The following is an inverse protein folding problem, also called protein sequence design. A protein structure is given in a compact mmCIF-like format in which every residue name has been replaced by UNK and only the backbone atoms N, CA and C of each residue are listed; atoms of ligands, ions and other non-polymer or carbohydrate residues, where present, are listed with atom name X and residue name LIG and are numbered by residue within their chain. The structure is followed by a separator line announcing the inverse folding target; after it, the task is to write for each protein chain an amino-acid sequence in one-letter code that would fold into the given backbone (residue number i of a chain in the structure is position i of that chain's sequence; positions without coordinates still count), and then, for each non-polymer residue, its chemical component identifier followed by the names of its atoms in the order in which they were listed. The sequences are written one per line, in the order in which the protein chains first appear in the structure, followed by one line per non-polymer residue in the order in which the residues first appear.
data_IF_963792983688
#
_entry.id   IF_963792983688
#
_cell.length_a   1.000
_cell.length_b   1.000
_cell.length_c   1.000
_cell.angle_alpha   90.00
_cell.angle_beta   90.00
_cell.angle_gamma   90.00
#
_symmetry.space_group_name_H-M   'P 1'
#
loop_
_entity.id
_entity.type
_entity.pdbx_description
1 polymer ?
#
# COMPACT_ATOMS: atom_id res chain seq x y z
N UNK A 1 32.65 -55.79 34.81
CA UNK A 1 33.17 -54.87 33.93
C UNK A 1 31.65 -54.52 32.96
N UNK A 2 31.56 -53.42 33.82
CA UNK A 2 29.65 -52.23 33.31
C UNK A 2 30.40 -51.48 32.02
N UNK A 3 29.72 -51.89 30.72
CA UNK A 3 29.65 -51.04 29.66
C UNK A 3 28.73 -50.30 29.87
N UNK A 4 29.13 -48.95 30.01
CA UNK A 4 27.84 -47.62 29.63
C UNK A 4 27.86 -47.51 28.51
N UNK A 5 26.24 -47.46 27.73
CA UNK A 5 26.41 -47.03 26.66
C UNK A 5 25.36 -45.89 26.46
N UNK A 6 26.53 -44.57 26.43
CA UNK A 6 26.12 -43.56 26.24
C UNK A 6 24.95 -43.03 24.53
N UNK A 7 23.78 -42.72 24.57
CA UNK A 7 22.92 -42.53 23.68
C UNK A 7 23.12 -41.04 23.27
N UNK A 8 23.64 -40.71 22.24
CA UNK A 8 23.66 -39.52 22.37
C UNK A 8 22.46 -39.31 21.21
N UNK A 9 21.41 -38.18 21.64
CA UNK A 9 19.90 -37.64 21.34
C UNK A 9 20.57 -36.68 20.52
N UNK A 10 20.58 -36.51 19.32
CA UNK A 10 20.84 -35.56 17.90
C UNK A 10 19.76 -35.03 17.95
N UNK A 11 19.38 -33.31 18.65
CA UNK A 11 18.09 -33.13 18.58
C UNK A 11 18.21 -32.52 16.80
N UNK A 12 17.59 -32.66 15.83
CA UNK A 12 17.36 -31.97 14.82
C UNK A 12 16.84 -30.80 15.44
N UNK A 13 17.35 -30.12 15.14
CA UNK A 13 16.66 -28.51 15.32
C UNK A 13 15.90 -28.24 13.33
N UNK A 14 14.62 -28.09 13.48
CA UNK A 14 13.67 -27.96 11.89
C UNK A 14 14.91 -26.31 11.76
N UNK A 15 15.24 -26.41 10.64
CA UNK A 15 15.92 -25.58 9.73
C UNK A 15 14.37 -24.57 9.28
N UNK A 16 14.44 -23.15 10.10
CA UNK A 16 13.52 -22.61 9.85
C UNK A 16 13.96 -21.85 8.34
N UNK A 17 13.19 -22.42 7.58
CA UNK A 17 13.50 -22.24 6.15
C UNK A 17 12.81 -20.22 5.90
N UNK A 18 13.75 -20.15 4.91
CA UNK A 18 13.98 -17.91 4.55
C UNK A 18 12.49 -18.07 4.31
N UNK A 19 12.03 -16.87 4.44
CA UNK A 19 10.45 -16.89 4.01
C UNK A 19 10.49 -17.37 2.18
N UNK A 20 9.83 -17.73 2.40
CA UNK A 20 9.76 -18.05 0.42
C UNK A 20 8.88 -16.89 -0.38
N UNK A 21 9.58 -15.89 -0.72
CA UNK A 21 8.88 -14.07 -1.48
C UNK A 21 8.24 -14.92 -2.55
N UNK A 22 8.58 -15.93 -3.52
CA UNK A 22 7.74 -16.42 -4.23
C UNK A 22 6.78 -16.97 -4.15
N UNK A 23 6.41 -17.68 -3.57
CA UNK A 23 5.30 -18.47 -2.98
C UNK A 23 4.39 -17.27 -2.11
N UNK A 24 4.64 -16.24 -1.39
CA UNK A 24 3.90 -15.11 -0.70
C UNK A 24 3.46 -14.05 -2.09
N UNK A 25 3.99 -14.12 -2.90
CA UNK A 25 3.45 -12.96 -3.84
C UNK A 25 2.44 -13.98 -4.95
N UNK A 26 2.63 -15.42 -4.80
CA UNK A 26 2.33 -16.20 -6.00
C UNK A 26 0.90 -16.83 -4.59
N UNK A 27 0.64 -16.53 -3.68
CA UNK A 27 -0.10 -16.49 -2.80
C UNK A 27 -1.65 -15.02 -3.03
N UNK A 28 -0.59 -14.32 -2.69
CA UNK A 28 -0.88 -12.55 -2.71
C UNK A 28 -1.58 -12.83 -4.08
N UNK A 29 -0.84 -12.83 -5.63
CA UNK A 29 -2.00 -12.62 -6.56
C UNK A 29 -3.46 -13.72 -6.81
N UNK A 30 -2.89 -14.85 -6.38
CA UNK A 30 -3.85 -16.33 -6.48
C UNK A 30 -5.51 -15.42 -6.10
N UNK A 31 -5.27 -15.10 -4.24
CA UNK A 31 -6.09 -14.67 -3.37
C UNK A 31 -7.25 -13.60 -4.84
N UNK A 32 -6.64 -12.62 -4.87
CA UNK A 32 -7.61 -11.69 -5.77
C UNK A 32 -7.16 -11.33 -7.24
N UNK A 33 -6.72 -12.58 -7.57
CA UNK A 33 -6.44 -12.60 -9.30
C UNK A 33 -8.52 -12.40 -9.56
N UNK A 34 -9.23 -13.69 -9.86
CA UNK A 34 -10.29 -13.66 -10.50
C UNK A 34 -11.62 -12.61 -10.20
N UNK A 35 -11.36 -12.05 -8.79
CA UNK A 35 -12.42 -10.92 -8.64
C UNK A 35 -12.32 -9.75 -9.21
N UNK A 36 -13.59 -9.21 -9.91
CA UNK A 36 -13.47 -8.49 -10.79
C UNK A 36 -13.56 -6.75 -9.61
N UNK A 37 -13.98 -6.98 -8.33
CA UNK A 37 -14.06 -5.60 -7.70
C UNK A 37 -13.86 -6.30 -6.29
N UNK A 38 -13.09 -5.50 -5.73
CA UNK A 38 -12.54 -5.83 -4.02
C UNK A 38 -13.19 -4.98 -3.18
N UNK A 39 -13.48 -5.36 -2.32
CA UNK A 39 -13.76 -4.26 -0.92
C UNK A 39 -12.89 -5.01 0.16
N UNK A 40 -12.36 -3.08 0.93
CA UNK A 40 -12.03 -3.56 2.57
C UNK A 40 -12.39 -2.64 3.21
N UNK A 41 -12.46 -2.77 4.65
CA UNK A 41 -12.22 -1.83 5.62
C UNK A 41 -10.75 -1.35 5.69
N UNK A 42 -10.18 0.01 5.90
CA UNK A 42 -8.97 0.01 5.93
C UNK A 42 -8.71 1.58 7.14
N UNK A 43 -7.21 1.36 7.70
CA UNK A 43 -6.73 1.81 8.44
C UNK A 43 -5.75 2.19 8.24
N UNK A 44 -5.34 3.70 7.90
CA UNK A 44 -4.66 4.61 7.56
C UNK A 44 -3.91 5.12 8.45
N UNK A 45 -2.64 5.07 8.89
CA UNK A 45 -1.62 5.76 9.38
C UNK A 45 -0.45 7.00 8.67
N UNK A 46 -0.74 7.98 8.87
CA UNK A 46 0.22 9.58 8.47
C UNK A 46 1.60 9.48 9.41
N UNK A 47 2.83 9.09 9.20
CA UNK A 47 3.67 9.74 10.36
C UNK A 47 4.76 10.58 9.08
N UNK A 48 5.76 11.37 10.70
CA UNK A 48 6.30 12.40 9.93
C UNK A 48 7.23 11.87 10.54
N UNK A 49 8.69 11.68 10.33
CA UNK A 49 10.18 11.08 11.15
C UNK A 49 10.05 10.26 12.10
N UNK A 50 8.92 9.46 11.75
CA UNK A 50 8.69 8.05 12.92
C UNK A 50 7.25 8.88 13.57
N UNK A 51 7.21 10.35 13.87
CA UNK A 51 5.85 10.58 14.82
C UNK A 51 4.63 10.30 13.74
N UNK A 52 3.61 10.18 14.85
CA UNK A 52 2.11 9.50 14.35
C UNK A 52 1.79 11.02 14.37
N UNK A 53 1.21 11.66 13.03
CA UNK A 53 0.34 12.60 12.73
C UNK A 53 -1.18 12.44 12.53
N UNK A 54 -1.21 11.40 11.97
CA UNK A 54 -2.93 11.24 11.56
C UNK A 54 -3.22 9.87 11.57
N UNK A 55 -4.71 9.44 11.69
CA UNK A 55 -5.10 8.35 11.65
C UNK A 55 -6.28 8.35 10.85
N UNK A 56 -6.68 7.60 9.63
CA UNK A 56 -7.80 7.65 9.18
C UNK A 56 -8.60 6.73 8.62
N UNK A 57 -9.53 6.22 9.20
CA UNK A 57 -10.51 5.03 8.72
C UNK A 57 -11.11 4.92 7.63
N UNK A 58 -11.81 3.72 6.65
CA UNK A 58 -12.78 3.93 6.15
C UNK A 58 -12.97 2.70 5.63
N UNK A 59 -13.34 2.65 4.48
CA UNK A 59 -13.87 1.83 3.33
C UNK A 59 -13.14 2.24 1.69
N UNK A 60 -11.99 0.80 1.50
CA UNK A 60 -11.63 1.07 0.08
C UNK A 60 -12.19 0.02 -0.70
N UNK A 61 -12.61 0.66 -2.22
CA UNK A 61 -12.99 -0.21 -3.47
C UNK A 61 -12.20 -0.10 -4.44
N UNK A 62 -11.71 -1.25 -5.34
CA UNK A 62 -10.97 -1.77 -6.38
C UNK A 62 -11.98 -2.52 -7.34
N UNK A 63 -11.95 -1.66 -8.93
CA UNK A 63 -12.39 -2.24 -9.66
C UNK A 63 -11.76 -2.10 -10.85
N UNK A 64 -11.33 -3.38 -11.53
CA UNK A 64 -10.63 -3.77 -12.79
C UNK A 64 -11.50 -3.05 -13.68
N UNK A 65 -11.17 -2.60 -14.89
CA UNK A 65 -9.62 -2.15 -15.02
C UNK A 65 -9.37 -0.34 -14.34
N UNK A 66 -8.39 -1.08 -13.67
CA UNK A 66 -7.72 0.57 -13.48
C UNK A 66 -8.79 1.65 -11.89
N UNK A 67 -10.03 1.52 -11.88
CA UNK A 67 -10.52 2.05 -10.86
C UNK A 67 -10.62 1.75 -9.04
N UNK A 68 -10.48 2.68 -8.73
CA UNK A 68 -10.37 2.67 -7.28
C UNK A 68 -11.39 4.10 -6.47
N UNK A 69 -11.76 3.52 -5.65
CA UNK A 69 -12.80 4.78 -4.48
C UNK A 69 -12.04 4.08 -2.79
N UNK A 70 -11.80 5.74 -2.16
CA UNK A 70 -11.33 5.58 -0.90
C UNK A 70 -12.64 6.67 -0.35
N UNK A 71 -13.34 5.30 0.42
CA UNK A 71 -14.49 7.00 1.44
C UNK A 71 -13.59 6.56 3.06
N UNK A 72 -13.27 7.80 3.22
CA UNK A 72 -12.92 8.25 4.26
C UNK A 72 -14.18 8.43 5.39
N UNK A 73 -14.44 7.55 6.39
CA UNK A 73 -15.43 8.15 7.31
C UNK A 73 -15.02 8.64 8.79
N UNK A 74 -13.90 8.31 8.97
CA UNK A 74 -13.38 9.36 10.34
C UNK A 74 -11.55 9.88 10.38
N UNK A 75 -11.39 10.63 10.42
CA UNK A 75 -12.00 11.81 11.41
C UNK A 75 -13.05 12.43 10.66
N UNK A 76 -12.50 12.64 9.37
CA UNK A 76 -13.36 13.64 8.30
C UNK A 76 -13.63 12.84 7.24
N UNK A 77 -14.90 13.00 6.41
CA UNK A 77 -15.78 12.36 5.51
C UNK A 77 -15.02 12.41 3.87
N UNK A 78 -14.03 12.18 3.57
CA UNK A 78 -12.93 12.66 2.54
C UNK A 78 -13.49 11.34 1.60
N UNK A 79 -13.16 11.88 0.21
CA UNK A 79 -13.49 10.94 -1.03
C UNK A 79 -12.33 10.46 -1.78
N UNK A 80 -11.46 10.09 -1.81
CA UNK A 80 -10.65 9.94 -3.42
C UNK A 80 -11.33 8.75 -4.29
N UNK A 81 -11.35 8.44 -5.25
CA UNK A 81 -11.55 8.63 -6.17
C UNK A 81 -11.03 8.24 -7.93
N UNK A 82 -10.31 7.13 -8.54
CA UNK A 82 -10.06 7.10 -9.55
C UNK A 82 -11.31 6.17 -10.62
N UNK A 83 -11.88 6.90 -11.36
CA UNK A 83 -12.58 6.65 -12.45
C UNK A 83 -12.27 6.09 -13.66
N UNK A 84 -10.92 5.97 -13.94
CA UNK A 84 -10.11 5.06 -14.79
C UNK A 84 -9.78 6.27 -15.87
N UNK A 85 -9.84 7.74 -16.05
CA UNK A 85 -9.03 8.76 -16.77
C UNK A 85 -9.09 9.98 -15.54
N UNK A 86 -9.64 10.09 -14.34
CA UNK A 86 -9.55 11.50 -13.59
C UNK A 86 -9.10 10.66 -12.20
N UNK A 87 -8.27 11.12 -11.58
CA UNK A 87 -8.25 11.01 -9.70
C UNK A 87 -8.63 12.40 -9.59
N UNK A 88 -9.90 11.79 -8.05
CA UNK A 88 -10.86 13.02 -7.67
C UNK A 88 -10.43 12.81 -6.05
N UNK A 89 -10.03 14.10 -5.59
CA UNK A 89 -10.07 14.09 -4.16
C UNK A 89 -11.12 15.09 -3.70
N UNK A 90 -11.78 14.85 -3.21
CA UNK A 90 -13.00 15.78 -2.42
C UNK A 90 -13.18 15.89 -1.29
N UNK A 91 -13.16 17.16 -0.42
CA UNK A 91 -12.95 17.21 0.66
C UNK A 91 -14.19 18.07 1.29
N UNK A 92 -15.50 17.06 1.44
CA UNK A 92 -16.88 18.42 1.62
C UNK A 92 -16.64 19.45 2.62
N UNK A 93 -15.78 19.44 4.00
CA UNK A 93 -15.86 20.39 4.70
C UNK A 93 -15.18 21.57 4.25
N UNK A 94 -14.23 21.33 3.24
CA UNK A 94 -13.95 23.09 2.38
C UNK A 94 -14.72 23.23 1.25
N UNK A 95 -15.98 22.01 0.82
CA UNK A 95 -16.39 22.76 -0.22
C UNK A 95 -15.41 22.13 -1.49
N UNK A 96 -14.56 21.59 -1.97
CA UNK A 96 -13.04 21.71 -3.13
C UNK A 96 -13.21 20.17 -3.58
N UNK A 97 -13.10 20.39 -4.88
CA UNK A 97 -12.75 18.83 -5.40
C UNK A 97 -11.19 19.26 -6.31
N UNK A 98 -10.16 18.74 -5.75
CA UNK A 98 -9.34 18.34 -6.58
C UNK A 98 -9.21 17.70 -7.80
N UNK A 99 -8.80 18.08 -9.28
CA UNK A 99 -8.96 16.75 -9.75
C UNK A 99 -7.88 16.73 -11.01
N UNK A 100 -7.08 15.36 -10.98
CA UNK A 100 -6.29 15.51 -12.13
C UNK A 100 -6.51 14.38 -13.11
N UNK A 101 -5.58 14.52 -14.06
CA UNK A 101 -5.28 12.95 -15.18
C UNK A 101 -5.00 12.21 -14.70
N UNK A 102 -5.55 10.43 -14.62
CA UNK A 102 -5.51 9.86 -13.58
C UNK A 102 -3.78 9.03 -14.11
N UNK A 103 -2.88 9.35 -15.46
CA UNK A 103 -1.74 9.02 -15.70
C UNK A 103 -1.26 9.88 -15.21
N UNK A 104 -1.28 11.04 -14.28
CA UNK A 104 -0.47 12.22 -13.95
C UNK A 104 -0.37 12.30 -12.23
N UNK A 105 -1.37 11.18 -11.57
CA UNK A 105 -1.28 11.52 -10.18
C UNK A 105 -0.35 10.74 -9.74
N UNK A 106 0.82 11.43 -9.55
CA UNK A 106 2.03 10.49 -9.03
C UNK A 106 1.82 10.65 -7.11
N UNK A 107 0.41 9.70 -6.76
CA UNK A 107 0.23 9.46 -5.35
C UNK A 107 0.54 8.33 -4.90
N UNK A 108 0.87 8.42 -3.24
CA UNK A 108 1.67 6.96 -2.76
C UNK A 108 0.53 6.08 -2.56
N UNK A 109 -0.85 5.95 -3.36
CA UNK A 109 -1.62 5.46 -3.89
C UNK A 109 -1.53 4.46 -4.98
N UNK A 110 -0.44 5.00 -5.85
CA UNK A 110 0.25 4.29 -7.12
C UNK A 110 0.29 2.48 -6.66
N UNK A 111 0.70 2.47 -5.18
CA UNK A 111 1.19 0.89 -5.16
C UNK A 111 -0.29 0.05 -4.95
N UNK A 112 -1.44 0.42 -5.00
CA UNK A 112 -2.74 -0.11 -4.98
C UNK A 112 -2.95 0.06 -6.13
N UNK A 113 -2.71 0.25 -7.04
CA UNK A 113 -3.17 0.05 -8.69
C UNK A 113 -2.56 -1.34 -9.15
N UNK A 114 -1.60 -2.61 -7.91
CA UNK A 114 -1.78 -3.65 -8.20
C UNK A 114 -3.18 -4.36 -8.10
N UNK A 115 -3.97 -3.57 -6.89
CA UNK A 115 -5.77 -4.04 -6.90
C UNK A 115 -6.56 -3.68 -7.85
N UNK A 116 -6.31 -2.72 -8.49
CA UNK A 116 -7.28 -2.08 -9.27
C UNK A 116 -6.74 -2.39 -10.71
N UNK A 117 -5.73 -3.44 -10.86
CA UNK A 117 -4.60 -3.92 -12.56
C UNK A 117 -5.26 -5.37 -12.25
N UNK A 118 -4.07 -6.09 -12.85
CA UNK A 118 -4.44 -7.46 -13.08
C UNK A 118 -3.59 -8.12 -11.71
N UNK A 119 -3.28 -7.64 -10.96
CA UNK A 119 -2.88 -8.59 -9.67
C UNK A 119 -2.05 -9.08 -10.31
N UNK A 120 -0.58 -8.48 -10.73
CA UNK A 120 0.56 -9.28 -10.69
C UNK A 120 1.32 -7.90 -10.38
N UNK A 121 1.97 -8.22 -9.12
CA UNK A 121 3.08 -7.64 -8.01
C UNK A 121 4.67 -7.31 -9.35
N UNK A 122 4.50 -8.11 -10.58
CA UNK A 122 5.56 -7.57 -10.93
C UNK A 122 5.91 -6.80 -12.03
N UNK A 123 3.85 -6.13 -12.19
CA UNK A 123 4.04 -4.82 -12.74
C UNK A 123 4.58 -3.66 -12.31
N UNK A 124 4.25 -3.67 -10.77
CA UNK A 124 4.45 -2.45 -10.02
C UNK A 124 5.80 -2.99 -9.32
N UNK A 125 6.41 -3.57 -9.38
CA UNK A 125 7.70 -4.04 -8.74
C UNK A 125 8.60 -4.22 -9.93
N UNK A 126 9.52 -3.63 -9.92
CA UNK A 126 11.00 -4.15 -10.51
C UNK A 126 11.68 -5.56 -9.61
N UNK A 127 11.56 -5.43 -8.60
CA UNK A 127 12.10 -6.17 -7.75
C UNK A 127 11.52 -6.50 -6.14
N UNK A 128 11.40 -8.11 -5.97
CA UNK A 128 10.46 -7.81 -4.72
C UNK A 128 11.58 -9.11 -4.02
N UNK A 129 12.09 -8.83 -2.60
CA UNK A 129 12.65 -9.61 -1.55
C UNK A 129 11.99 -9.65 0.08
N UNK A 130 12.62 -9.93 0.93
CA UNK A 130 12.26 -10.13 2.02
C UNK A 130 12.34 -8.93 2.77
N UNK A 131 11.51 -8.12 3.07
CA UNK A 131 12.03 -7.05 4.25
C UNK A 131 12.90 -7.15 5.46
N UNK A 132 14.19 -6.84 5.62
CA UNK A 132 14.78 -7.37 6.52
C UNK A 132 14.64 -6.17 7.96
N UNK A 133 14.31 -5.02 7.38
CA UNK A 133 14.56 -4.00 8.25
C UNK A 133 12.52 -3.73 8.86
N UNK A 134 11.95 -4.38 8.48
CA UNK A 134 10.51 -4.39 8.84
C UNK A 134 10.31 -5.65 9.42
N UNK A 135 9.32 -5.45 10.96
CA UNK A 135 8.92 -6.77 11.33
C UNK A 135 7.25 -6.72 11.33
N UNK A 136 6.60 -7.78 10.84
CA UNK A 136 5.12 -8.27 10.48
C UNK A 136 4.52 -7.96 12.02
N UNK A 137 3.15 -7.92 11.77
CA UNK A 137 2.02 -7.53 12.92
C UNK A 137 2.06 -9.01 13.89
N UNK A 138 1.65 -10.37 12.73
CA UNK A 138 1.53 -11.30 13.46
C UNK A 138 3.19 -12.33 12.67
N UNK A 139 3.31 -13.00 13.24
CA UNK A 139 4.63 -14.21 13.08
C UNK A 139 3.79 -15.17 11.92
N UNK A 140 2.85 -15.56 11.30
CA UNK A 140 2.45 -15.84 10.40
C UNK A 140 2.23 -15.01 9.05
N UNK A 141 3.02 -13.61 9.56
CA UNK A 141 3.12 -13.28 7.85
C UNK A 141 4.38 -12.71 7.56
N UNK A 142 4.39 -12.16 6.17
CA UNK A 142 5.64 -12.30 5.60
C UNK A 142 5.72 -10.67 4.91
N UNK A 143 6.75 -9.64 5.63
CA UNK A 143 6.84 -8.81 4.69
C UNK A 143 8.04 -8.49 3.77
N UNK A 144 7.45 -7.81 2.57
CA UNK A 144 8.09 -8.29 1.28
C UNK A 144 7.83 -6.45 1.11
N UNK A 145 9.43 -6.39 0.58
CA UNK A 145 10.05 -4.77 0.35
C UNK A 145 9.59 -4.90 -1.00
N UNK A 146 8.74 -4.00 -1.92
CA UNK A 146 8.84 -3.82 -3.46
C UNK A 146 9.79 -2.87 -3.51
N UNK A 147 10.28 -2.75 -4.48
CA UNK A 147 11.04 -2.03 -5.59
C UNK A 147 10.24 -1.14 -6.70
N UNK A 148 9.39 -0.12 -7.00
CA UNK A 148 8.58 0.54 -7.81
C UNK A 148 9.13 0.86 -8.94
N UNK A 149 8.87 -0.05 -10.16
CA UNK A 149 8.75 0.47 -11.87
C UNK A 149 8.87 1.45 -11.86
N UNK A 150 9.69 2.32 -12.27
CA UNK A 150 9.62 3.87 -12.77
C UNK A 150 9.83 4.68 -11.84
N UNK A 151 10.41 4.21 -10.61
CA UNK A 151 10.59 5.24 -9.68
C UNK A 151 12.08 5.84 -10.23
N UNK A 152 12.43 6.86 -11.06
CA UNK A 152 13.69 7.24 -11.23
C UNK A 152 14.51 7.41 -9.92
N UNK A 153 15.87 6.67 -10.13
CA UNK A 153 17.05 7.38 -9.07
C UNK A 153 17.10 8.93 -10.36
N UNK A 154 17.62 9.63 -8.82
CA UNK A 154 17.61 10.70 -9.59
C UNK A 154 18.73 10.88 -10.72
N UNK A 155 18.39 11.91 -11.68
CA UNK A 155 19.45 11.94 -12.70
C UNK A 155 20.26 12.22 -12.06
N UNK A 156 22.01 11.44 -12.47
CA UNK A 156 22.86 11.53 -12.04
C UNK A 156 23.57 12.90 -12.50
N UNK A 157 22.88 14.26 -11.85
CA UNK A 157 23.32 15.35 -12.64
C UNK A 157 23.93 16.76 -11.41
N UNK A 158 24.66 15.98 -10.31
CA UNK A 158 24.99 17.17 -9.43
C UNK A 158 25.81 16.23 -8.98
N UNK A 159 27.31 15.94 -8.66
CA UNK A 159 28.24 15.93 -7.81
C UNK A 159 28.08 16.78 -6.59
N UNK A 160 27.75 16.57 -5.47
CA UNK A 160 27.65 16.59 -3.81
C UNK A 160 27.85 15.91 -3.23
N UNK A 161 29.91 15.83 -3.41
CA UNK A 161 30.43 15.21 -2.58
C UNK A 161 30.36 15.44 -1.24
N UNK A 162 29.09 15.13 -0.61
CA UNK A 162 29.17 14.46 0.62
C UNK A 162 28.25 13.98 1.18
N UNK A 163 27.80 12.53 0.83
CA UNK A 163 26.99 11.49 1.29
C UNK A 163 27.11 10.57 1.29
N UNK A 164 27.78 9.64 2.29
CA UNK A 164 28.08 8.11 2.53
C UNK A 164 26.57 7.42 2.49
N UNK A 165 26.50 6.43 1.83
CA UNK A 165 25.70 5.27 1.12
C UNK A 165 24.19 5.33 0.97
N UNK A 166 24.02 5.14 -0.19
CA UNK A 166 22.68 5.17 -0.56
C UNK A 166 21.67 6.49 -0.62
N UNK A 167 20.99 7.42 -1.16
CA UNK A 167 19.83 7.94 -1.39
C UNK A 167 18.95 7.21 -1.02
N UNK A 168 18.06 7.43 -0.01
CA UNK A 168 16.84 6.56 0.66
C UNK A 168 16.12 7.38 -0.69
N UNK A 169 16.06 6.05 -1.33
CA UNK A 169 14.69 5.27 -2.09
C UNK A 169 13.35 5.44 -1.92
N UNK A 170 11.82 6.26 -2.41
CA UNK A 170 10.72 5.55 -1.84
C UNK A 170 11.25 4.32 -1.61
N UNK A 171 10.55 3.18 -0.57
CA UNK A 171 10.55 2.13 -0.44
C UNK A 171 8.86 1.57 -0.18
N UNK A 172 8.20 0.89 -0.74
CA UNK A 172 6.75 0.52 -0.56
C UNK A 172 6.75 -1.39 -0.05
N UNK A 173 6.17 -1.60 1.04
CA UNK A 173 5.85 -2.89 1.89
C UNK A 173 4.82 -3.16 1.87
N UNK A 174 4.72 -4.46 1.52
CA UNK A 174 3.79 -5.65 1.43
C UNK A 174 3.94 -6.54 2.08
N UNK A 175 2.56 -6.38 3.41
CA UNK A 175 2.52 -7.56 4.54
C UNK A 175 1.36 -8.49 3.86
N UNK A 176 1.70 -9.47 3.87
CA UNK A 176 1.18 -10.78 3.22
C UNK A 176 0.60 -11.92 4.37
N UNK A 177 -0.56 -12.07 4.46
CA UNK A 177 -0.29 -13.53 5.18
C UNK A 177 0.04 -14.55 4.59
N UNK A 178 0.82 -15.64 5.03
CA UNK A 178 1.49 -16.71 4.51
C UNK A 178 0.49 -17.75 4.49
N UNK A 179 -0.86 -17.79 5.60
CA UNK A 179 -1.44 -18.68 5.69
C UNK A 179 -2.66 -18.46 4.66
N UNK A 180 -2.92 -17.62 4.25
CA UNK A 180 -4.06 -17.15 3.10
C UNK A 180 -3.48 -16.08 1.97
N UNK A 181 -2.86 -16.16 1.60
CA UNK A 181 -2.55 -14.52 0.62
C UNK A 181 -2.86 -13.38 0.95
N UNK A 182 -3.56 -13.00 2.05
CA UNK A 182 -4.39 -11.67 2.33
C UNK A 182 -3.16 -10.77 2.50
N UNK A 183 -3.56 -9.79 1.54
CA UNK A 183 -2.90 -8.23 1.82
C UNK A 183 -3.52 -7.88 3.16
N UNK A 184 -2.54 -7.74 4.36
CA UNK A 184 -2.56 -7.57 5.84
C UNK A 184 -2.22 -5.85 5.89
N UNK A 185 -1.12 -5.12 5.05
CA UNK A 185 -0.42 -4.08 5.60
C UNK A 185 0.04 -3.47 4.04
N UNK A 186 -0.35 -2.50 4.14
CA UNK A 186 0.71 -1.73 2.85
C UNK A 186 1.25 -0.64 3.64
N UNK A 187 3.07 -0.46 3.44
CA UNK A 187 3.24 0.69 3.67
C UNK A 187 3.95 1.04 2.83
N UNK A 188 4.10 2.93 2.48
CA UNK A 188 5.02 3.48 1.61
C UNK A 188 6.04 4.26 2.71
N UNK A 189 7.50 4.47 2.28
CA UNK A 189 8.04 5.21 2.81
C UNK A 189 8.58 5.94 1.99
N UNK A 190 9.03 7.37 2.19
CA UNK A 190 9.03 8.82 1.51
C UNK A 190 10.75 8.63 2.00
N UNK A 191 11.54 9.04 1.40
CA UNK A 191 13.50 9.79 1.80
C UNK A 191 13.01 10.84 3.04
N UNK A 192 12.01 12.15 2.84
CA UNK A 192 11.66 12.73 3.39
C UNK A 192 11.43 12.46 4.82
N UNK A 193 11.24 11.12 4.99
CA UNK A 193 10.97 11.03 6.97
C UNK A 193 9.12 10.78 6.76
N UNK A 194 8.38 10.80 5.84
CA UNK A 194 7.28 10.48 5.39
C UNK A 194 6.76 8.66 5.48
N UNK A 195 5.91 8.62 6.56
CA UNK A 195 5.21 7.19 6.20
C UNK A 195 4.09 7.19 6.31
N UNK A 196 3.12 6.32 5.06
CA UNK A 196 1.97 6.29 4.94
C UNK A 196 1.73 4.39 4.75
N UNK A 197 1.06 4.29 6.30
CA UNK A 197 1.01 2.90 6.78
C UNK A 197 -0.94 2.36 6.26
N UNK A 198 -1.13 1.43 5.57
CA UNK A 198 -2.63 0.91 5.38
C UNK A 198 -2.60 -0.34 6.29
N UNK A 199 -3.49 -0.47 7.22
CA UNK A 199 -3.93 -1.92 7.77
C UNK A 199 -5.36 -1.99 6.47
N UNK A 200 -5.55 -3.61 6.26
CA UNK A 200 -7.04 -3.87 5.70
C UNK A 200 -7.12 -5.06 6.62
N UNK A 201 -8.67 -5.20 6.50
CA UNK A 201 -9.73 -6.32 6.92
C UNK A 201 -10.59 -6.04 6.49
N UNK A 202 -11.18 -7.30 6.61
CA UNK A 202 -12.88 -7.65 6.06
C UNK A 202 -12.62 -7.53 4.77
N UNK A 203 -11.62 -7.99 3.71
CA UNK A 203 -11.79 -8.34 2.25
C UNK A 203 -13.00 -9.24 1.74
N UNK A 204 -13.86 -8.60 0.92
CA UNK A 204 -14.86 -9.03 0.42
C UNK A 204 -13.99 -9.25 -1.16
N UNK A 205 -14.65 -10.04 -2.01
CA UNK A 205 -14.51 -10.60 -3.52
C UNK A 205 -15.92 -10.22 -4.23
N UNK A 206 -15.96 -9.31 -4.96
CA UNK A 206 -17.29 -9.18 -5.79
C UNK A 206 -18.54 -8.77 -4.93
N UNK A 207 -18.25 -7.86 -4.02
CA UNK A 207 -19.64 -7.25 -3.67
C UNK A 207 -20.46 -6.63 -4.45
N UNK A 208 -22.00 -6.96 -4.22
CA UNK A 208 -22.75 -6.32 -5.05
C UNK A 208 -22.73 -4.61 -4.77
N UNK A 209 -21.95 -4.26 -5.51
CA UNK A 209 -21.56 -2.38 -5.61
C UNK A 209 -21.93 -2.00 -6.89
N UNK A 210 -23.15 -0.79 -7.30
CA UNK A 210 -23.25 -0.12 -8.44
C UNK A 210 -22.38 0.12 -9.64
N UNK A 211 -22.25 0.19 -10.47
CA UNK A 211 -21.19 1.00 -11.78
C UNK A 211 -21.20 2.40 -11.02
N UNK A 212 -22.06 2.49 -10.32
CA UNK A 212 -22.15 4.42 -10.25
C UNK A 212 -20.98 4.42 -9.45
N UNK A 213 -20.92 3.69 -8.48
CA UNK A 213 -19.96 3.68 -7.22
C UNK A 213 -18.65 4.42 -7.94
N UNK A 214 -17.82 4.13 -9.34
CA UNK A 214 -16.70 4.85 -9.48
C UNK A 214 -17.22 5.66 -10.60
N UNK A 215 -18.18 6.64 -10.28
CA UNK A 215 -18.11 7.66 -11.45
C UNK A 215 -18.39 8.96 -9.73
N UNK A 216 -17.85 10.54 -9.96
CA UNK A 216 -17.49 11.11 -9.15
C UNK A 216 -18.86 12.30 -10.23
N UNK A 217 -19.62 12.67 -9.17
CA UNK A 217 -20.15 14.08 -9.95
C UNK A 217 -20.23 15.15 -8.75
N UNK A 218 -19.44 15.92 -9.09
CA UNK A 218 -19.21 17.64 -8.58
C UNK A 218 -20.73 18.05 -7.85
N UNK A 219 -20.75 17.90 -6.28
CA UNK A 219 -21.67 18.72 -6.11
C UNK A 219 -22.31 19.66 -6.22
N UNK A 220 -23.17 20.67 -6.19
CA UNK A 220 -23.64 22.30 -6.05
C UNK A 220 -22.77 22.93 -5.43
N UNK A 221 -22.14 23.92 -5.77
CA UNK A 221 -21.39 24.85 -4.83
C UNK A 221 -19.94 24.74 -4.61
N UNK A 222 -19.73 22.92 -5.17
CA UNK A 222 -18.16 22.39 -4.91
C UNK A 222 -17.06 23.23 -5.93
N UNK A 223 -16.38 23.84 -5.34
CA UNK A 223 -15.32 24.14 -6.35
C UNK A 223 -14.13 23.41 -6.98
N UNK A 224 -14.17 23.46 -8.03
CA UNK A 224 -12.97 22.68 -9.17
C UNK A 224 -11.64 23.47 -8.73
N UNK A 225 -10.83 22.43 -8.40
CA UNK A 225 -9.70 22.96 -8.73
C UNK A 225 -8.63 22.18 -9.22
N UNK A 226 -7.93 22.79 -10.47
CA UNK A 226 -6.94 21.42 -10.95
C UNK A 226 -5.52 21.89 -10.77
N UNK A 227 -4.62 20.91 -10.30
CA UNK A 227 -3.68 21.08 -9.34
C UNK A 227 -2.93 19.32 -9.25
N UNK A 228 -2.05 19.11 -8.94
CA UNK A 228 -1.82 18.18 -7.60
C UNK A 228 -2.97 17.79 -6.70
N UNK A 229 -3.35 16.91 -6.47
CA UNK A 229 -3.56 16.35 -5.20
C UNK A 229 -2.90 16.82 -4.11
N UNK A 230 -4.02 17.18 -3.11
CA UNK A 230 -3.56 17.55 -1.78
C UNK A 230 -2.46 15.93 -1.40
N UNK A 231 -1.03 16.44 -1.43
CA UNK A 231 0.25 15.74 -0.55
C UNK A 231 -0.58 15.83 1.02
N UNK A 232 -0.34 14.63 1.67
CA UNK A 232 -1.06 14.69 2.64
C UNK A 232 -0.71 15.79 3.69
N UNK A 233 -1.61 17.15 3.50
CA UNK A 233 -0.93 18.34 4.58
C UNK A 233 -1.73 17.71 5.93
N UNK A 234 -0.79 18.16 7.17
CA UNK A 234 -1.78 18.03 7.91
C UNK A 234 -2.42 19.07 7.89
N UNK A 235 -3.63 18.88 8.18
CA UNK A 235 -4.47 20.67 8.64
C UNK A 235 -4.31 21.04 9.97
N UNK A 236 -3.43 21.64 9.59
CA UNK A 236 -2.93 22.71 10.95
C UNK A 236 -4.21 23.50 11.39
N UNK A 237 -5.32 23.11 12.07
CA UNK A 237 -6.19 23.44 12.83
C UNK A 237 -5.03 24.60 13.47
N UNK A 238 -5.40 26.04 13.39
CA UNK A 238 -4.80 27.08 14.02
C UNK A 238 -6.37 26.82 15.42
#
# INVERSE_FOLDING_TARGET
MLHCVSWLFCFLLPAIGSPDVKSAVQLLESRYHSARTLQASFLERYTENGRLVRVEAGIAYFRRPGKMRWEYASPEKNLFLVDGKNAWFYVPADHTVTRVPAKQSADWRTPFALLAGEMKVSRICAKVEPAADEKPEASEDIVLRCELRGATSPKQGRQDTLSPAGNPQEAVFFEVSRNSGELVRVLVRDPGGVGIEFHFKDWQADPPVPDSLFHFTVPLGVAIVNGPLPADKPSVNQ
#
